data_IF_839516332033
#
_entry.id   IF_839516332033
#
_cell.length_a   1.000
_cell.length_b   1.000
_cell.length_c   1.000
_cell.angle_alpha   90.00
_cell.angle_beta   90.00
_cell.angle_gamma   90.00
#
_symmetry.space_group_name_H-M   'P 1'
#
loop_
_entity.id
_entity.type
_entity.pdbx_description
1 polymer ?
#
# COMPACT_ATOMS: atom_id res chain seq x y z
N UNK A 1 28.53 -42.00 -63.19
CA UNK A 1 28.79 -40.72 -62.34
C UNK A 1 27.43 -40.16 -61.60
N UNK A 2 26.69 -40.23 -60.75
CA UNK A 2 25.84 -39.81 -59.67
C UNK A 2 26.12 -38.26 -59.70
N UNK A 3 24.67 -37.56 -60.13
CA UNK A 3 24.68 -35.96 -59.75
C UNK A 3 23.85 -36.14 -58.33
N UNK A 4 23.81 -35.73 -57.43
CA UNK A 4 23.05 -35.60 -55.85
C UNK A 4 22.71 -33.96 -56.22
N UNK A 5 21.41 -33.85 -56.19
CA UNK A 5 20.78 -32.69 -55.91
C UNK A 5 20.26 -32.56 -54.49
N UNK A 6 21.09 -31.55 -53.85
CA UNK A 6 20.85 -31.46 -52.64
C UNK A 6 19.84 -29.72 -52.49
N UNK A 7 18.63 -30.40 -52.01
CA UNK A 7 17.20 -29.77 -51.80
C UNK A 7 17.48 -29.41 -50.44
N UNK A 8 17.95 -27.91 -49.79
CA UNK A 8 17.14 -27.37 -48.48
C UNK A 8 16.27 -27.12 -48.51
N UNK A 9 15.24 -27.60 -47.96
CA UNK A 9 13.71 -27.21 -47.33
C UNK A 9 14.18 -26.48 -46.59
N UNK A 10 13.57 -25.17 -46.53
CA UNK A 10 13.64 -23.88 -45.71
C UNK A 10 12.17 -23.73 -45.05
N UNK A 11 12.58 -24.67 -43.83
CA UNK A 11 11.57 -24.32 -42.70
C UNK A 11 11.39 -23.15 -41.68
N UNK A 12 10.07 -22.32 -42.49
CA UNK A 12 10.09 -21.28 -42.38
C UNK A 12 9.25 -21.87 -40.73
N UNK A 13 9.74 -21.03 -39.54
CA UNK A 13 9.19 -21.07 -38.18
C UNK A 13 8.48 -19.87 -37.93
N UNK A 14 7.38 -19.98 -38.51
CA UNK A 14 6.59 -18.64 -37.82
C UNK A 14 6.46 -18.50 -36.60
N UNK A 15 7.25 -17.98 -35.79
CA UNK A 15 7.07 -17.44 -34.23
C UNK A 15 5.97 -16.28 -33.83
N UNK A 16 4.93 -17.15 -33.68
CA UNK A 16 3.30 -16.62 -33.11
C UNK A 16 4.06 -15.64 -31.80
N UNK A 17 4.17 -13.94 -32.03
CA UNK A 17 4.48 -13.51 -30.88
C UNK A 17 2.97 -13.70 -30.24
N UNK A 18 2.76 -14.60 -28.99
CA UNK A 18 1.38 -14.17 -28.18
C UNK A 18 1.82 -12.63 -27.63
N UNK A 19 1.45 -11.87 -27.83
CA UNK A 19 1.16 -10.53 -27.27
C UNK A 19 0.18 -10.88 -26.09
N UNK A 20 1.29 -11.38 -24.71
CA UNK A 20 0.19 -10.81 -23.49
C UNK A 20 -0.49 -9.99 -23.32
N UNK A 21 -1.90 -9.95 -23.53
CA UNK A 21 -2.69 -8.59 -23.12
C UNK A 21 -2.20 -8.61 -21.99
N UNK A 22 -1.54 -7.49 -20.75
CA UNK A 22 -2.11 -7.61 -19.57
C UNK A 22 -2.77 -7.04 -19.74
N UNK A 23 -4.14 -7.52 -19.06
CA UNK A 23 -5.45 -7.06 -18.57
C UNK A 23 -5.04 -6.05 -17.57
N UNK A 24 -5.12 -5.00 -18.01
CA UNK A 24 -5.06 -3.45 -17.33
C UNK A 24 -6.51 -3.62 -16.05
N UNK A 25 -6.20 -3.80 -15.03
CA UNK A 25 -7.65 -4.30 -13.63
C UNK A 25 -8.42 -3.20 -14.10
N UNK A 26 -9.48 -3.79 -13.16
CA UNK A 26 -10.93 -2.80 -13.65
C UNK A 26 -11.70 -2.77 -12.17
N UNK A 27 -11.95 -1.71 -11.91
CA UNK A 27 -12.92 -1.05 -10.36
C UNK A 27 -14.17 -2.34 -10.27
N UNK A 28 -14.68 -2.05 -11.48
CA UNK A 28 -15.83 -3.08 -11.72
C UNK A 28 -15.59 -4.50 -11.25
N UNK A 29 -14.70 -5.24 -11.63
CA UNK A 29 -14.25 -6.38 -11.23
C UNK A 29 -13.75 -6.64 -9.88
N UNK A 30 -13.05 -6.07 -9.66
CA UNK A 30 -11.87 -6.19 -8.34
C UNK A 30 -12.56 -5.43 -6.94
N UNK A 31 -13.67 -4.87 -7.09
CA UNK A 31 -14.15 -4.01 -5.73
C UNK A 31 -15.43 -3.51 -5.90
N UNK A 32 -16.07 -3.67 -4.30
CA UNK A 32 -17.25 -3.09 -4.12
C UNK A 32 -17.24 -1.82 -3.43
N UNK A 33 -17.95 -0.95 -4.20
CA UNK A 33 -18.48 0.15 -3.14
C UNK A 33 -19.04 -0.06 -1.56
N UNK A 34 -18.43 0.78 -0.84
CA UNK A 34 -18.77 -0.32 0.62
C UNK A 34 -20.00 0.80 1.08
N UNK A 35 -19.82 2.14 0.85
CA UNK A 35 -20.57 2.96 1.43
C UNK A 35 -19.94 4.72 0.60
N UNK A 36 -20.79 5.64 0.86
CA UNK A 36 -20.69 7.42 0.33
C UNK A 36 -21.85 7.47 -0.84
N UNK A 37 -22.57 6.77 -1.43
CA UNK A 37 -23.09 6.78 -2.59
C UNK A 37 -22.56 7.57 -3.70
N UNK A 38 -23.07 8.65 -4.06
CA UNK A 38 -22.35 9.42 -5.07
C UNK A 38 -20.86 9.86 -4.69
N UNK A 39 -20.31 9.94 -3.62
CA UNK A 39 -18.90 10.24 -3.43
C UNK A 39 -17.68 9.49 -3.67
N UNK A 40 -18.58 7.98 -3.56
CA UNK A 40 -17.58 6.69 -4.35
C UNK A 40 -17.89 6.30 -6.14
N UNK A 41 -16.92 7.08 -7.14
CA UNK A 41 -17.48 6.99 -8.04
C UNK A 41 -16.36 5.94 -9.04
N UNK A 42 -16.97 5.33 -10.14
CA UNK A 42 -15.85 4.77 -10.89
C UNK A 42 -16.19 5.04 -12.43
N UNK A 43 -14.89 5.40 -13.31
CA UNK A 43 -15.27 6.23 -14.14
C UNK A 43 -14.07 5.65 -15.46
N UNK A 44 -14.25 6.38 -16.39
CA UNK A 44 -13.51 5.36 -17.44
C UNK A 44 -13.56 3.98 -18.00
N UNK A 45 -14.70 3.36 -18.05
CA UNK A 45 -14.82 2.10 -17.92
C UNK A 45 -14.07 0.84 -17.07
N UNK A 46 -13.91 1.55 -16.07
CA UNK A 46 -13.34 1.49 -14.60
C UNK A 46 -11.95 1.55 -14.42
N UNK A 47 -11.25 2.11 -14.54
CA UNK A 47 -9.50 2.58 -15.11
C UNK A 47 -9.91 3.88 -13.90
N UNK A 48 -10.71 4.36 -13.33
CA UNK A 48 -10.59 5.37 -12.26
C UNK A 48 -11.17 5.10 -11.25
N UNK A 49 -11.01 5.45 -10.10
CA UNK A 49 -11.72 5.50 -8.73
C UNK A 49 -11.76 6.81 -7.87
N UNK A 50 -12.47 7.47 -8.09
CA UNK A 50 -12.88 8.58 -6.61
C UNK A 50 -13.25 8.50 -5.35
N UNK A 51 -12.89 8.55 -4.63
CA UNK A 51 -13.40 8.57 -3.08
C UNK A 51 -13.55 10.22 -2.82
N UNK A 52 -15.01 10.73 -2.17
CA UNK A 52 -15.24 11.91 -1.83
C UNK A 52 -15.21 12.08 -0.54
N UNK A 53 -15.36 13.73 0.01
CA UNK A 53 -15.72 13.56 1.68
C UNK A 53 -16.32 14.69 1.67
N UNK A 54 -17.67 15.18 2.53
CA UNK A 54 -17.93 16.01 2.54
C UNK A 54 -18.87 16.26 3.57
N UNK A 55 -19.42 17.49 4.70
CA UNK A 55 -19.72 17.63 5.93
C UNK A 55 -20.82 16.47 6.23
N UNK A 56 -21.68 15.38 5.46
CA UNK A 56 -22.63 14.30 5.51
C UNK A 56 -21.98 13.39 5.64
N UNK A 57 -20.91 12.99 4.69
CA UNK A 57 -20.25 11.60 4.82
C UNK A 57 -19.23 11.38 3.76
N UNK A 58 -18.14 10.79 4.40
CA UNK A 58 -16.90 10.21 3.70
C UNK A 58 -17.50 8.96 2.39
N UNK A 59 -16.42 8.37 2.29
CA UNK A 59 -16.53 6.98 1.07
C UNK A 59 -15.73 5.91 1.18
N UNK A 60 -16.11 4.98 0.85
CA UNK A 60 -14.61 3.49 0.71
C UNK A 60 -15.16 2.29 0.03
N UNK A 61 -14.13 1.60 -0.67
CA UNK A 61 -14.43 0.87 -1.13
C UNK A 61 -13.89 -0.74 -0.23
N UNK A 62 -13.87 -1.55 -0.76
CA UNK A 62 -13.20 -2.86 -0.14
C UNK A 62 -12.99 -3.99 -1.25
N UNK A 63 -12.44 -4.43 -1.71
CA UNK A 63 -11.68 -5.77 -2.84
C UNK A 63 -12.75 -7.27 -2.21
N UNK A 64 -13.34 -7.47 -3.91
CA UNK A 64 -13.68 -8.68 -3.64
C UNK A 64 -13.83 -9.83 -3.18
N UNK A 65 -12.05 -9.69 -3.52
CA UNK A 65 -11.50 -11.41 -3.05
C UNK A 65 -10.31 -10.79 -1.85
N UNK A 66 -10.28 -11.65 -0.71
CA UNK A 66 -9.04 -11.60 0.24
C UNK A 66 -8.11 -12.66 -0.37
N UNK A 67 -7.27 -11.81 0.35
CA UNK A 67 -5.46 -12.20 -0.21
C UNK A 67 -4.96 -12.88 1.32
N UNK A 68 -4.13 -13.69 1.17
CA UNK A 68 -3.10 -14.34 2.12
C UNK A 68 -1.65 -14.45 1.58
N UNK A 69 -1.01 -13.30 1.76
CA UNK A 69 0.15 -12.88 1.09
C UNK A 69 0.18 -12.08 -0.40
N UNK A 70 1.37 -11.41 -0.91
CA UNK A 70 1.55 -11.45 -2.28
C UNK A 70 2.25 -9.93 -2.34
N UNK A 71 2.13 -9.59 -3.33
CA UNK A 71 2.24 -8.17 -3.66
C UNK A 71 0.96 -7.53 -4.33
N UNK A 72 0.41 -6.25 -3.37
CA UNK A 72 -0.63 -5.19 -3.67
C UNK A 72 -0.07 -3.90 -3.97
N UNK A 73 -0.41 -3.29 -5.40
CA UNK A 73 0.08 -2.14 -5.94
C UNK A 73 -1.49 -1.50 -5.99
N UNK A 74 -1.31 0.12 -5.98
CA UNK A 74 -2.55 0.66 -6.00
C UNK A 74 -1.75 2.08 -6.35
N UNK A 75 -2.04 2.78 -7.01
CA UNK A 75 -1.56 4.25 -7.56
C UNK A 75 -2.90 5.16 -6.98
N UNK A 76 -2.44 6.08 -5.81
CA UNK A 76 -3.61 7.32 -5.44
C UNK A 76 -2.58 8.59 -5.63
N UNK A 77 -3.77 9.58 -6.03
CA UNK A 77 -3.30 11.13 -6.06
C UNK A 77 -4.45 11.27 -4.83
N UNK A 78 -3.81 12.23 -3.37
CA UNK A 78 -4.22 12.66 -3.21
C UNK A 78 -5.14 13.82 -3.30
N UNK A 79 -6.18 14.26 -1.64
CA UNK A 79 -6.24 15.44 -1.94
C UNK A 79 -5.49 16.80 -2.00
N UNK A 80 -5.74 17.42 -2.99
CA UNK A 80 -5.18 19.08 -3.14
C UNK A 80 -5.92 19.99 -2.42
N UNK A 81 -5.03 20.69 -2.41
CA UNK A 81 -5.17 22.27 -1.32
C UNK A 81 -4.83 21.90 -0.03
N UNK A 82 -6.13 22.66 0.57
CA UNK A 82 -6.53 22.23 1.89
C UNK A 82 -7.27 20.92 2.59
N UNK A 83 -6.13 20.18 3.18
CA UNK A 83 -6.87 18.63 3.21
C UNK A 83 -6.62 18.34 4.97
N UNK A 84 -6.71 19.46 5.46
CA UNK A 84 -6.27 19.32 7.02
C UNK A 84 -7.73 18.81 7.46
N UNK A 85 -7.12 17.73 8.72
CA UNK A 85 -8.20 17.14 9.18
C UNK A 85 -8.59 15.22 8.35
N UNK A 86 -8.68 15.62 7.13
CA UNK A 86 -8.66 14.20 6.48
C UNK A 86 -7.83 13.64 6.21
N UNK A 87 -8.28 11.78 6.51
CA UNK A 87 -7.40 10.77 5.97
C UNK A 87 -7.80 9.89 4.76
N UNK A 88 -6.52 9.95 4.36
CA UNK A 88 -7.12 9.03 2.83
C UNK A 88 -6.24 7.80 3.37
N UNK A 89 -7.31 6.40 3.69
CA UNK A 89 -6.95 5.25 4.05
C UNK A 89 -6.26 4.43 3.27
N UNK A 90 -6.00 3.60 2.80
CA UNK A 90 -5.37 2.40 2.41
C UNK A 90 -5.10 1.08 2.75
N UNK A 91 -5.74 -0.39 3.06
CA UNK A 91 -4.72 -0.41 4.34
C UNK A 91 -5.24 -2.33 3.69
N UNK A 92 -4.85 -3.05 3.92
CA UNK A 92 -5.45 -4.73 4.20
C UNK A 92 -6.41 -5.26 5.37
N UNK A 93 -6.90 -5.69 5.79
CA UNK A 93 -7.41 -5.90 7.21
C UNK A 93 -8.37 -7.15 7.09
N UNK A 94 -8.11 -7.70 8.42
CA UNK A 94 -8.99 -9.46 8.62
C UNK A 94 -10.17 -8.98 9.17
N UNK A 95 -11.15 -9.95 9.36
CA UNK A 95 -12.67 -9.60 9.69
C UNK A 95 -12.29 -9.95 11.25
N UNK A 96 -13.26 -8.99 12.54
CA UNK A 96 -13.41 -9.53 13.83
C UNK A 96 -12.48 -8.74 14.69
N UNK A 97 -12.96 -9.23 16.15
CA UNK A 97 -11.95 -8.14 16.82
C UNK A 97 -10.52 -8.56 17.51
N UNK A 98 -9.94 -10.00 16.87
CA UNK A 98 -8.61 -10.27 16.85
C UNK A 98 -8.31 -10.06 15.55
N UNK A 99 -8.47 -9.30 14.45
CA UNK A 99 -8.24 -8.74 12.95
C UNK A 99 -6.51 -8.38 13.09
N UNK A 100 -5.99 -8.73 11.89
CA UNK A 100 -4.87 -8.55 11.67
C UNK A 100 -4.89 -6.93 10.60
N UNK A 101 -4.28 -6.45 10.33
CA UNK A 101 -4.39 -5.22 9.87
C UNK A 101 -3.03 -4.36 9.11
N UNK A 102 -2.87 -4.20 7.96
CA UNK A 102 -1.98 -2.98 7.29
C UNK A 102 -1.94 -2.16 6.67
N UNK A 103 -1.35 -1.14 7.11
CA UNK A 103 -1.82 0.35 6.73
C UNK A 103 -1.00 1.05 5.82
N UNK A 104 -1.58 1.91 5.22
CA UNK A 104 -1.16 3.47 4.83
C UNK A 104 -2.26 4.33 5.56
N UNK A 105 -1.96 5.36 5.92
CA UNK A 105 -3.15 6.19 5.90
C UNK A 105 -2.51 7.55 5.80
N UNK A 106 -2.72 8.43 4.81
CA UNK A 106 -2.56 9.84 4.21
C UNK A 106 -2.44 11.16 5.40
N UNK A 107 -2.47 11.06 5.66
CA UNK A 107 -2.97 12.58 6.44
C UNK A 107 -3.08 14.09 6.09
N UNK A 108 -3.99 14.47 5.61
CA UNK A 108 -3.90 15.91 5.22
C UNK A 108 -3.46 17.11 5.90
N UNK A 109 -3.45 17.98 5.41
CA UNK A 109 -2.51 19.38 6.24
C UNK A 109 -3.68 20.42 5.44
N UNK A 110 -3.26 21.54 6.19
CA UNK A 110 -2.94 22.91 5.70
C UNK A 110 -2.40 23.11 4.53
N UNK A 111 -3.28 24.00 3.07
CA UNK A 111 -2.38 24.38 2.01
C UNK A 111 -1.06 24.77 1.98
N UNK A 112 -0.24 24.00 1.05
CA UNK A 112 1.19 24.18 0.81
C UNK A 112 2.24 23.38 2.51
N UNK A 113 1.43 23.05 2.99
CA UNK A 113 1.99 21.96 4.27
C UNK A 113 2.12 20.90 3.72
N UNK A 114 3.14 20.23 3.99
CA UNK A 114 3.37 18.53 3.45
C UNK A 114 2.55 17.54 3.78
N UNK A 115 2.22 16.63 3.23
CA UNK A 115 0.93 15.55 3.77
C UNK A 115 2.24 14.58 4.43
N UNK A 116 1.71 13.80 5.24
CA UNK A 116 2.53 12.96 6.49
C UNK A 116 1.73 11.11 6.22
N UNK A 117 2.41 10.99 5.33
CA UNK A 117 2.25 9.18 5.15
C UNK A 117 2.86 8.47 6.77
N UNK A 118 1.63 7.57 6.94
CA UNK A 118 1.50 7.29 8.26
C UNK A 118 1.27 5.58 7.76
N UNK A 119 2.19 4.34 8.11
CA UNK A 119 1.64 3.03 8.06
C UNK A 119 1.52 2.40 9.81
N UNK A 120 0.86 1.31 10.00
CA UNK A 120 0.54 0.49 10.93
C UNK A 120 0.25 -0.86 10.54
N UNK A 121 0.83 -1.34 11.64
CA UNK A 121 0.33 -3.08 11.61
C UNK A 121 0.14 -3.81 12.81
N UNK A 122 -1.54 -3.97 12.43
CA UNK A 122 -1.87 -4.56 13.81
C UNK A 122 -1.68 -6.14 13.62
N UNK A 123 -1.95 -6.76 14.72
CA UNK A 123 -1.53 -8.48 14.36
C UNK A 123 -2.55 -9.13 16.18
N UNK A 124 -3.70 -9.62 15.66
CA UNK A 124 -4.26 -9.98 16.34
C UNK A 124 -5.35 -9.25 17.51
N UNK A 125 -5.49 -8.30 16.98
CA UNK A 125 -6.20 -6.69 17.20
C UNK A 125 -5.59 -6.02 17.75
N UNK A 126 -4.08 -6.26 17.88
CA UNK A 126 -3.22 -5.00 18.67
C UNK A 126 -2.41 -4.75 17.86
N UNK A 127 -2.53 -3.04 17.36
CA UNK A 127 -2.08 -1.94 16.68
C UNK A 127 -0.85 -1.40 17.63
N UNK A 128 -0.39 -0.11 17.64
CA UNK A 128 0.35 0.70 18.14
C UNK A 128 2.17 0.40 17.53
N UNK A 129 1.89 0.16 16.58
CA UNK A 129 3.35 -0.03 15.49
C UNK A 129 3.22 1.05 14.73
N UNK A 130 3.08 2.71 14.58
CA UNK A 130 3.13 3.36 14.19
C UNK A 130 4.48 4.14 13.43
N UNK A 131 4.50 4.52 11.75
CA UNK A 131 5.62 5.04 11.41
C UNK A 131 5.39 6.09 10.61
N UNK A 132 5.52 7.23 10.81
CA UNK A 132 5.49 8.65 10.06
C UNK A 132 6.49 9.23 9.09
N UNK A 133 6.10 9.69 8.12
CA UNK A 133 7.30 10.02 6.85
C UNK A 133 6.60 11.30 6.38
N UNK A 134 7.41 12.11 6.16
CA UNK A 134 7.26 12.85 4.92
C UNK A 134 7.38 12.23 3.64
N UNK A 135 6.63 12.92 2.50
CA UNK A 135 7.21 12.26 1.20
C UNK A 135 8.23 13.29 0.26
N UNK A 136 8.79 12.38 -0.34
CA UNK A 136 9.85 13.40 -1.09
C UNK A 136 9.33 14.12 -2.71
N UNK A 137 7.97 14.33 -2.54
CA UNK A 137 7.59 14.83 -3.94
C UNK A 137 6.08 14.96 -2.99
N UNK A 138 4.96 16.28 -3.73
CA UNK A 138 3.86 16.21 -3.64
C UNK A 138 3.01 15.53 -3.96
N UNK A 139 2.37 14.67 -3.25
CA UNK A 139 1.91 13.34 -3.65
C UNK A 139 -0.05 13.45 -4.26
N UNK A 140 -0.23 15.22 -3.81
CA UNK A 140 -1.65 15.49 -4.61
C UNK A 140 -1.58 15.77 -6.12
N UNK A 141 -0.31 16.04 -6.89
CA UNK A 141 0.33 16.27 -8.14
C UNK A 141 0.13 15.52 -8.79
N UNK A 142 0.62 14.14 -8.99
CA UNK A 142 0.45 13.09 -9.83
C UNK A 142 0.35 12.03 -9.18
N UNK A 143 -0.13 10.80 -9.52
CA UNK A 143 -0.19 9.63 -8.90
C UNK A 143 1.00 8.61 -8.76
N UNK A 144 1.22 8.17 -7.67
CA UNK A 144 2.48 7.42 -6.78
C UNK A 144 1.86 6.23 -6.69
N UNK A 145 3.04 5.30 -6.95
CA UNK A 145 2.66 3.73 -6.61
C UNK A 145 2.44 3.20 -5.45
N UNK A 146 1.21 3.06 -4.51
CA UNK A 146 1.46 2.76 -2.81
C UNK A 146 1.15 1.12 -3.01
N UNK A 147 2.76 0.59 -2.43
CA UNK A 147 2.84 -0.80 -2.46
C UNK A 147 3.12 -1.95 -1.16
N UNK A 148 1.82 -2.63 -0.87
CA UNK A 148 1.90 -3.98 0.04
C UNK A 148 2.64 -4.91 -0.36
N UNK A 149 4.01 -5.31 0.36
CA UNK A 149 4.59 -6.89 -0.68
C UNK A 149 4.61 -7.59 0.99
N UNK A 150 3.75 -8.46 0.66
CA UNK A 150 3.46 -9.39 2.05
C UNK A 150 3.54 -11.15 1.77
N UNK A 151 4.28 -11.38 2.84
CA UNK A 151 4.73 -12.75 3.04
C UNK A 151 4.78 -13.54 3.77
N UNK A 152 5.08 -14.76 4.32
CA UNK A 152 5.01 -15.63 5.56
C UNK A 152 6.49 -14.81 6.40
N UNK A 153 7.30 -14.51 5.55
CA UNK A 153 8.09 -13.57 6.37
C UNK A 153 8.79 -12.35 6.79
N UNK A 154 7.95 -11.33 5.96
CA UNK A 154 7.73 -10.35 6.49
C UNK A 154 6.64 -9.19 5.46
N UNK A 155 6.54 -8.08 5.78
CA UNK A 155 5.72 -7.10 5.10
C UNK A 155 6.85 -5.86 4.65
N UNK A 156 6.95 -5.42 3.53
CA UNK A 156 7.02 -4.37 3.29
C UNK A 156 6.15 -3.37 2.78
N UNK A 157 6.61 -2.30 2.94
CA UNK A 157 6.14 -0.56 2.65
C UNK A 157 6.66 -0.37 1.66
N UNK A 158 6.19 0.02 0.09
CA UNK A 158 6.62 0.81 -0.90
C UNK A 158 6.19 1.94 -0.86
N UNK A 159 6.81 2.89 -1.77
CA UNK A 159 6.28 4.34 -2.49
C UNK A 159 7.26 4.50 -3.67
N UNK A 160 6.52 4.00 -4.89
CA UNK A 160 7.23 4.24 -6.09
C UNK A 160 8.61 3.19 -6.31
N UNK A 161 8.44 1.71 -5.55
CA UNK A 161 9.12 0.70 -5.39
C UNK A 161 10.35 1.20 -4.39
N UNK A 162 10.24 2.36 -4.22
CA UNK A 162 11.63 2.56 -2.48
C UNK A 162 10.75 1.68 -1.65
N UNK A 163 11.47 1.06 -0.69
CA UNK A 163 10.90 0.39 0.84
C UNK A 163 10.95 2.03 1.44
N UNK A 164 10.16 1.89 2.37
CA UNK A 164 10.13 2.88 3.25
C UNK A 164 10.15 2.31 4.91
N UNK A 165 9.62 0.88 5.09
CA UNK A 165 9.25 0.19 6.20
C UNK A 165 9.22 -1.01 5.86
N UNK A 166 10.28 -1.65 6.42
CA UNK A 166 10.29 -3.59 6.68
C UNK A 166 9.53 -3.98 8.29
N UNK A 167 8.59 -5.03 7.91
CA UNK A 167 8.11 -5.36 9.48
C UNK A 167 8.29 -7.07 9.34
N UNK A 168 9.56 -7.43 10.40
CA UNK A 168 9.91 -9.10 9.84
C UNK A 168 8.75 -9.74 10.55
N UNK A 169 8.19 -11.05 10.15
CA UNK A 169 8.43 -11.93 11.49
C UNK A 169 9.09 -12.07 12.52
N UNK A 170 8.66 -12.12 13.67
CA UNK A 170 9.11 -12.13 14.88
C UNK A 170 8.86 -12.97 15.85
N UNK A 171 8.13 -13.99 15.19
CA UNK A 171 7.22 -15.05 16.04
C UNK A 171 8.40 -15.74 17.06
N UNK A 172 9.15 -16.56 17.00
CA UNK A 172 10.35 -16.56 17.17
C UNK A 172 11.11 -15.89 18.55
N UNK A 173 10.43 -14.61 18.48
CA UNK A 173 10.85 -13.79 19.97
C UNK A 173 9.17 -13.38 20.83
N UNK A 174 7.72 -14.57 20.45
CA UNK A 174 6.80 -13.95 20.92
C UNK A 174 5.88 -12.58 19.90
N UNK A 175 6.60 -12.08 18.83
CA UNK A 175 5.25 -11.22 18.27
C UNK A 175 4.88 -11.97 17.33
N UNK A 176 3.34 -11.90 17.28
CA UNK A 176 2.81 -12.17 16.46
C UNK A 176 2.90 -11.64 15.41
N UNK A 177 2.63 -12.72 14.15
CA UNK A 177 2.66 -11.98 12.83
C UNK A 177 1.26 -12.37 11.99
N UNK A 178 0.66 -11.59 10.54
CA UNK A 178 -0.19 -11.54 10.18
C UNK A 178 -0.40 -12.27 8.75
N UNK A 179 -0.17 -13.91 9.48
CA UNK A 179 0.01 -14.64 8.41
C UNK A 179 -1.16 -15.86 8.34
N UNK A 180 -1.81 -16.07 8.90
CA UNK A 180 -2.99 -17.28 9.30
C UNK A 180 -3.93 -16.58 8.54
N UNK A 181 -4.78 -15.25 8.24
CA UNK A 181 -5.76 -14.29 8.18
C UNK A 181 -5.99 -13.82 7.15
N UNK A 182 -6.55 -14.10 6.25
CA UNK A 182 -7.25 -13.84 4.61
C UNK A 182 -7.25 -12.43 4.86
N UNK A 183 -6.53 -11.38 4.26
CA UNK A 183 -7.45 -9.92 4.48
C UNK A 183 -8.06 -9.39 2.95
N UNK A 184 -8.86 -8.54 3.49
CA UNK A 184 -9.76 -7.95 2.12
C UNK A 184 -8.98 -6.50 1.88
N UNK A 185 -8.38 -5.65 1.24
CA UNK A 185 -7.98 -4.45 0.53
C UNK A 185 -9.47 -3.37 0.84
N UNK A 186 -8.91 -2.60 1.63
CA UNK A 186 -9.93 -1.10 1.94
C UNK A 186 -8.95 -0.48 1.48
N UNK A 187 -9.92 0.41 1.30
CA UNK A 187 -9.58 2.06 1.23
C UNK A 187 -11.08 3.07 1.38
N UNK A 188 -10.58 4.28 2.17
CA UNK A 188 -11.44 4.86 2.58
C UNK A 188 -10.77 6.45 2.57
N UNK A 189 -12.06 7.81 2.70
CA UNK A 189 -11.80 9.02 2.57
C UNK A 189 -12.63 9.60 4.10
N UNK A 190 -12.15 9.64 4.82
CA UNK A 190 -12.76 10.54 6.43
C UNK A 190 -12.26 11.68 7.04
N UNK A 191 -13.08 12.00 8.00
CA UNK A 191 -12.57 13.14 8.72
C UNK A 191 -11.78 12.66 10.23
N UNK A 192 -10.75 12.86 10.54
CA UNK A 192 -10.16 12.06 12.06
C UNK A 192 -9.50 13.85 12.48
N UNK A 193 -10.16 14.51 12.84
CA UNK A 193 -10.06 15.72 12.83
C UNK A 193 -9.80 15.77 14.71
N UNK A 194 -9.60 14.69 15.31
CA UNK A 194 -9.15 14.80 16.72
C UNK A 194 -7.60 14.14 16.72
N UNK A 195 -6.88 13.70 15.22
CA UNK A 195 -5.76 13.47 15.97
C UNK A 195 -4.69 13.69 13.94
N UNK A 196 -5.71 13.60 13.09
CA UNK A 196 -4.91 13.71 11.79
C UNK A 196 -3.94 14.65 11.81
N UNK A 197 -4.26 16.03 11.58
CA UNK A 197 -3.61 17.29 11.35
C UNK A 197 -2.72 18.00 12.83
N UNK A 198 -1.48 18.04 12.57
CA UNK A 198 -0.64 18.44 13.88
C UNK A 198 -1.46 17.94 15.43
N UNK A 199 -1.37 16.28 15.45
CA UNK A 199 -2.17 16.19 16.64
C UNK A 199 -3.43 16.29 16.66
N UNK A 200 -4.28 16.96 15.97
CA UNK A 200 -6.14 16.97 15.66
C UNK A 200 -5.49 18.85 16.39
N UNK A 201 -4.58 19.42 16.31
CA UNK A 201 -4.78 21.03 16.74
C UNK A 201 -5.38 21.61 15.49
N UNK A 202 -5.62 21.64 14.20
CA UNK A 202 -6.11 21.94 13.29
C UNK A 202 -7.16 21.19 12.49
N UNK A 203 -8.36 21.27 12.59
CA UNK A 203 -9.58 21.42 11.99
C UNK A 203 -10.04 21.19 10.69
N UNK A 204 -10.97 19.94 10.27
CA UNK A 204 -11.36 19.93 8.94
C UNK A 204 -12.04 21.69 8.17
N UNK A 205 -11.55 21.91 7.54
CA UNK A 205 -12.27 23.30 7.24
C UNK A 205 -13.41 22.62 6.18
N UNK A 206 -14.50 22.63 6.45
CA UNK A 206 -15.74 21.92 5.10
C UNK A 206 -15.80 23.09 4.38
N UNK A 207 -15.44 24.12 4.31
CA UNK A 207 -16.12 24.99 3.20
C UNK A 207 -15.39 24.67 1.72
N UNK A 208 -14.06 23.81 1.87
CA UNK A 208 -13.14 23.48 1.15
C UNK A 208 -13.85 21.77 0.22
N UNK A 209 -15.07 21.47 1.07
CA UNK A 209 -15.66 20.34 0.41
C UNK A 209 -15.84 20.74 -0.99
N UNK A 210 -15.82 19.40 -1.93
CA UNK A 210 -15.50 18.28 -1.22
C UNK A 210 -14.08 18.37 -1.60
N UNK A 211 -13.27 17.21 -0.57
CA UNK A 211 -11.95 16.70 -0.68
C UNK A 211 -12.78 15.66 -1.47
N UNK A 212 -11.44 15.67 -2.55
CA UNK A 212 -11.37 14.15 -3.39
C UNK A 212 -10.02 13.29 -3.17
N UNK A 213 -9.77 12.45 -3.12
CA UNK A 213 -8.59 11.41 -3.85
C UNK A 213 -9.21 10.09 -4.78
N UNK A 214 -7.95 10.30 -5.81
CA UNK A 214 -7.78 9.18 -6.67
C UNK A 214 -7.33 8.08 -6.72
N UNK A 215 -7.91 6.92 -7.20
CA UNK A 215 -7.64 5.78 -7.13
C UNK A 215 -7.06 5.23 -8.93
N UNK A 216 -5.98 4.55 -9.27
CA UNK A 216 -5.83 3.42 -10.63
C UNK A 216 -4.79 2.87 -10.29
N UNK A 217 -4.50 1.86 -11.71
CA UNK A 217 -4.10 1.03 -12.13
C UNK A 217 -3.64 -0.19 -10.68
N UNK A 218 -4.93 -0.70 -10.22
CA UNK A 218 -4.55 -1.52 -9.17
C UNK A 218 -4.07 -2.77 -9.78
N UNK A 219 -3.26 -3.68 -8.81
CA UNK A 219 -2.50 -5.10 -9.34
C UNK A 219 -2.45 -5.70 -8.17
N UNK A 220 -2.68 -6.72 -8.07
CA UNK A 220 -2.82 -7.66 -6.84
C UNK A 220 -1.68 -9.22 -8.07
N UNK A 221 -0.24 -9.50 -7.28
CA UNK A 221 0.29 -10.53 -7.47
C UNK A 221 0.11 -11.73 -6.53
N UNK A 222 -0.07 -12.57 -6.62
CA UNK A 222 -0.52 -13.97 -5.58
C UNK A 222 -0.01 -15.16 -6.30
N UNK A 223 0.82 -15.90 -5.41
CA UNK A 223 1.80 -17.10 -5.59
C UNK A 223 0.36 -18.22 -6.46
N UNK A 224 -1.08 -18.33 -6.09
CA UNK A 224 -2.02 -18.87 -7.01
C UNK A 224 -2.17 -18.70 -8.65
N UNK A 225 -1.64 -17.50 -8.86
CA UNK A 225 -1.37 -16.53 -10.22
C UNK A 225 -0.50 -17.56 -10.85
N UNK A 226 -1.17 -18.10 -12.29
CA UNK A 226 -0.41 -19.32 -12.79
C UNK A 226 0.48 -18.02 -13.71
N UNK A 227 1.30 -17.49 -13.72
CA UNK A 227 1.63 -15.90 -14.89
C UNK A 227 3.66 -16.56 -13.98
N UNK A 228 4.21 -17.64 -14.83
CA UNK A 228 5.64 -17.70 -15.05
C UNK A 228 6.20 -15.74 -15.31
N UNK A 229 7.00 -15.48 -15.03
CA UNK A 229 7.80 -14.30 -14.61
C UNK A 229 7.67 -13.02 -13.76
N UNK A 230 8.50 -13.24 -12.13
CA UNK A 230 8.66 -12.85 -11.19
C UNK A 230 7.87 -12.86 -10.33
N UNK A 231 7.38 -13.69 -9.90
CA UNK A 231 6.93 -14.23 -8.40
C UNK A 231 7.25 -14.65 -7.91
N UNK A 232 8.15 -15.27 -8.05
CA UNK A 232 9.88 -15.74 -7.09
C UNK A 232 10.31 -14.97 -6.55
N UNK A 233 10.50 -13.77 -6.27
CA UNK A 233 11.76 -12.69 -5.11
C UNK A 233 10.88 -12.31 -4.45
N UNK A 234 9.39 -12.12 -4.91
CA UNK A 234 8.64 -11.57 -3.20
C UNK A 234 8.83 -12.65 -1.87
N UNK A 235 8.52 -14.25 -2.77
CA UNK A 235 8.12 -15.20 -1.52
C UNK A 235 9.04 -15.31 -0.50
N UNK A 236 10.43 -15.35 -0.73
CA UNK A 236 11.89 -15.93 -0.19
C UNK A 236 12.75 -14.79 0.03
N UNK A 237 13.36 -13.91 -0.88
CA UNK A 237 14.22 -12.59 -0.62
C UNK A 237 14.06 -11.40 0.25
N UNK A 238 14.81 -11.73 1.10
CA UNK A 238 15.63 -10.37 2.12
C UNK A 238 15.76 -9.20 1.15
N UNK A 239 15.30 -7.84 1.43
CA UNK A 239 15.31 -6.98 0.65
C UNK A 239 17.22 -6.70 0.70
N UNK A 240 17.67 -6.49 -1.08
CA UNK A 240 18.81 -6.60 -1.34
C UNK A 240 19.24 -5.37 -0.70
N UNK A 241 20.87 -5.47 -1.14
CA UNK A 241 22.01 -4.50 -0.45
C UNK A 241 21.40 -2.81 -1.09
N UNK A 242 20.76 -2.46 -2.03
CA UNK A 242 20.54 -1.67 -2.72
C UNK A 242 18.65 -1.02 -2.18
N UNK A 243 17.94 -2.25 -2.12
CA UNK A 243 16.91 -1.61 -1.36
C UNK A 243 17.06 -1.88 0.12
N UNK A 244 17.91 -1.94 0.90
CA UNK A 244 18.31 -1.83 2.06
C UNK A 244 19.54 -0.22 2.63
N UNK A 245 20.11 -0.15 1.39
CA UNK A 245 20.22 1.57 1.60
C UNK A 245 18.97 2.62 0.94
N UNK A 246 17.95 1.84 0.58
CA UNK A 246 17.00 2.80 0.05
C UNK A 246 16.26 3.12 1.28
N UNK A 247 15.84 2.07 2.09
CA UNK A 247 14.99 1.90 3.22
C UNK A 247 16.08 2.94 3.64
N UNK A 248 16.96 2.83 4.64
CA UNK A 248 17.71 3.76 5.27
C UNK A 248 18.24 4.92 5.08
N UNK A 249 18.18 5.31 3.84
CA UNK A 249 18.15 6.77 3.07
C UNK A 249 16.81 7.35 3.87
N UNK A 250 15.60 6.50 3.15
CA UNK A 250 14.08 7.25 3.52
C UNK A 250 13.75 7.34 5.36
N UNK A 251 13.97 6.82 5.80
CA UNK A 251 13.77 6.65 7.45
C UNK A 251 14.89 7.50 8.18
N UNK A 252 16.05 7.76 7.59
CA UNK A 252 16.99 9.11 7.93
C UNK A 252 16.58 10.82 7.79
N UNK A 253 15.96 10.54 6.56
CA UNK A 253 16.19 12.06 5.67
C UNK A 253 14.07 12.24 6.03
N UNK A 254 13.11 11.34 6.21
CA UNK A 254 11.55 11.82 5.75
C UNK A 254 10.52 10.92 7.16
N UNK A 255 11.75 10.15 7.99
CA UNK A 255 11.11 9.46 8.78
C UNK A 255 10.54 10.65 10.26
N UNK A 256 9.37 10.98 10.52
CA UNK A 256 9.08 11.69 11.45
C UNK A 256 8.86 11.20 12.42
N UNK A 257 8.14 9.94 12.84
CA UNK A 257 7.61 9.06 14.20
C UNK A 257 8.13 7.40 13.81
N UNK A 258 8.52 7.23 15.03
CA UNK A 258 8.75 5.63 15.07
C UNK A 258 8.52 5.06 16.37
N UNK A 259 7.69 4.17 16.32
CA UNK A 259 6.99 3.23 17.61
C UNK A 259 8.22 2.95 18.54
N UNK A 260 9.10 2.27 17.71
CA UNK A 260 10.19 1.68 18.19
C UNK A 260 11.21 2.59 19.01
N UNK A 261 11.17 4.04 18.51
CA UNK A 261 12.14 5.24 19.53
C UNK A 261 11.04 5.85 20.60
N UNK A 262 9.86 5.42 20.46
CA UNK A 262 8.92 6.55 21.20
C UNK A 262 8.84 5.27 22.83
N UNK A 263 9.75 6.02 24.02
CA UNK A 263 10.14 5.46 25.03
C UNK A 263 9.24 6.26 25.82
N UNK A 264 8.66 7.20 25.48
CA UNK A 264 7.31 8.08 26.42
C UNK A 264 5.71 6.83 26.48
N UNK A 265 5.97 6.62 25.08
CA UNK A 265 4.64 5.26 25.03
C UNK A 265 4.87 3.82 25.50
N UNK A 266 6.48 3.69 25.07
CA UNK A 266 6.76 2.61 25.41
C UNK A 266 7.84 2.55 27.03
N UNK A 267 7.10 3.11 28.09
CA UNK A 267 8.73 3.02 29.05
C UNK A 267 8.79 2.03 29.76
N UNK A 268 7.71 0.78 29.62
CA UNK A 268 8.41 -0.24 29.98
C UNK A 268 9.39 -1.15 29.40
N UNK A 269 9.52 -0.50 28.27
CA UNK A 269 11.07 -1.05 27.00
C UNK A 269 10.10 -1.03 25.87
N UNK A 270 11.26 -1.57 24.60
CA UNK A 270 10.03 -1.21 23.81
C UNK A 270 9.54 -2.30 22.45
N UNK A 271 9.12 -2.49 22.29
CA UNK A 271 8.32 -4.06 21.32
C UNK A 271 9.76 -4.83 21.23
N UNK A 272 9.60 -6.29 21.04
CA UNK A 272 10.55 -6.77 20.82
C UNK A 272 10.97 -6.88 19.74
N UNK A 273 9.81 -7.16 19.09
CA UNK A 273 10.30 -6.71 17.13
C UNK A 273 11.11 -5.44 16.62
N UNK A 274 11.36 -4.56 17.95
CA UNK A 274 12.52 -3.34 17.65
C UNK A 274 13.94 -3.37 17.83
N UNK A 275 13.95 -4.99 18.44
CA UNK A 275 15.54 -4.60 19.59
C UNK A 275 16.35 -5.78 18.53
N UNK A 276 16.37 -6.15 17.48
CA UNK A 276 17.05 -6.56 16.57
C UNK A 276 17.11 -6.18 14.77
N UNK A 277 16.04 -5.34 14.56
CA UNK A 277 16.10 -4.45 13.72
C UNK A 277 16.88 -3.94 13.44
N UNK A 278 17.80 -3.77 12.30
CA UNK A 278 18.81 -2.72 11.70
C UNK A 278 18.43 -1.58 10.97
N UNK A 279 17.17 -1.37 10.95
CA UNK A 279 16.28 -0.57 10.25
C UNK A 279 15.86 0.61 11.59
N UNK A 280 16.05 0.48 12.66
CA UNK A 280 14.93 1.39 13.38
C UNK A 280 15.87 2.19 14.28
N UNK A 281 16.24 2.65 13.21
CA UNK A 281 16.98 4.04 13.68
C UNK A 281 16.63 4.99 14.32
#
# INVERSE_FOLDING_TARGET
MGSSSNGYSFFCLFFAMVLATASASNFYQDFDITWGDHRAKIFNGGQLLSLSLDKTSGSGFQSKKEYLFGRIDMQLKLVAGNSAGTVTAYYLSSQGPTHDEIDFEFLGNLSGDPYILHTNVFTQGKGNREQQFYLWFDPTRNFHTYSIAWSAQHIIFLVDNVPIRLFKNAESMGVPFPKNQPMRIYSSLWNADDWATRGGLVKTDWSKAPFTAYYRNFRASTSTSTSTFSDSVFQTQELDAYSRRRLRWVQKNFMIYNYCTDLKRFPQGVPPECKHSRFNL
#
